data_IF_916166255619
#
_entry.id   IF_916166255619
#
_cell.length_a   1.000
_cell.length_b   1.000
_cell.length_c   1.000
_cell.angle_alpha   90.00
_cell.angle_beta   90.00
_cell.angle_gamma   90.00
#
_symmetry.space_group_name_H-M   'P 1'
#
loop_
_entity.id
_entity.type
_entity.pdbx_description
1 polymer ?
#
# COMPACT_ATOMS: atom_id res chain seq x y z
N UNK A 1 2.28 20.48 -9.30
CA UNK A 1 2.36 20.22 -8.39
C UNK A 1 1.98 18.88 -7.70
N UNK A 2 2.27 18.10 -7.13
CA UNK A 2 1.23 16.51 -6.59
C UNK A 2 0.84 17.22 -5.19
N UNK A 3 -1.13 17.04 -5.36
CA UNK A 3 -2.03 17.26 -4.91
C UNK A 3 -1.77 17.11 -3.27
N UNK A 4 -2.83 17.82 -2.47
CA UNK A 4 -2.26 17.22 -1.17
C UNK A 4 -3.20 15.57 -1.12
N UNK A 5 -4.27 15.61 -1.73
CA UNK A 5 -4.70 14.48 -1.60
C UNK A 5 -3.73 13.04 -2.14
N UNK A 6 -3.00 13.28 -3.35
CA UNK A 6 -1.94 12.32 -3.90
C UNK A 6 -1.10 11.91 -2.40
N UNK A 7 -0.36 13.04 -1.74
CA UNK A 7 0.10 12.22 -0.63
C UNK A 7 -0.54 12.03 0.10
N UNK A 8 -1.40 11.89 0.80
CA UNK A 8 -2.32 11.79 1.91
C UNK A 8 -2.47 9.78 1.45
N UNK A 9 -2.61 9.47 -0.39
CA UNK A 9 -3.19 8.31 -0.58
C UNK A 9 -2.11 7.59 -0.28
N UNK A 10 -0.80 7.94 -0.98
CA UNK A 10 0.57 7.67 -1.41
C UNK A 10 1.36 7.18 0.22
N UNK A 11 0.85 8.03 1.45
CA UNK A 11 1.36 8.01 2.79
C UNK A 11 0.88 6.60 3.26
N UNK A 12 -0.58 6.44 3.07
CA UNK A 12 -1.48 5.38 3.67
C UNK A 12 -0.93 4.12 2.89
N UNK A 13 -0.67 3.95 2.15
CA UNK A 13 -0.64 2.70 1.03
C UNK A 13 0.51 2.78 1.67
N UNK A 14 2.18 3.43 1.58
CA UNK A 14 3.25 2.75 2.45
C UNK A 14 3.15 2.53 3.47
N UNK A 15 2.32 3.25 4.54
CA UNK A 15 2.32 2.77 5.96
C UNK A 15 1.32 1.19 5.78
N UNK A 16 0.65 1.27 5.12
CA UNK A 16 -0.18 -0.28 5.09
C UNK A 16 0.94 -1.02 4.31
N UNK A 17 1.99 -1.03 3.46
CA UNK A 17 2.94 -1.68 3.12
C UNK A 17 3.43 -2.04 4.28
N UNK A 18 4.22 -1.30 4.77
CA UNK A 18 5.12 -1.47 6.16
C UNK A 18 4.24 -2.68 7.40
N UNK A 19 3.07 -1.73 8.03
CA UNK A 19 2.39 -2.66 8.93
C UNK A 19 2.18 -4.51 7.91
N UNK A 20 1.94 -4.70 6.70
CA UNK A 20 1.65 -5.80 6.10
C UNK A 20 2.68 -6.56 6.41
N UNK A 21 3.82 -6.24 5.68
CA UNK A 21 5.24 -6.58 5.17
C UNK A 21 5.60 -6.99 6.87
N UNK A 22 5.78 -5.90 7.83
CA UNK A 22 6.77 -6.09 9.36
C UNK A 22 5.86 -7.81 10.02
N UNK A 23 3.98 -7.82 10.20
CA UNK A 23 3.49 -8.60 10.49
C UNK A 23 3.67 -9.94 9.64
N UNK A 24 3.88 -9.86 8.24
CA UNK A 24 4.18 -10.73 7.43
C UNK A 24 5.30 -11.76 8.28
N UNK A 25 6.41 -11.23 8.09
CA UNK A 25 8.17 -11.45 8.71
C UNK A 25 7.68 -11.84 9.72
N UNK A 26 7.26 -10.94 10.79
CA UNK A 26 7.15 -11.55 12.63
C UNK A 26 6.09 -13.03 12.30
N UNK A 27 5.17 -12.93 11.77
CA UNK A 27 4.32 -14.32 11.81
C UNK A 27 4.83 -15.02 11.28
N UNK A 28 6.06 -15.24 10.16
CA UNK A 28 6.68 -16.59 9.75
C UNK A 28 8.27 -16.93 10.84
N UNK A 29 8.53 -16.13 11.15
CA UNK A 29 9.61 -16.10 12.23
C UNK A 29 8.76 -16.71 13.81
N UNK A 30 7.77 -16.56 14.11
CA UNK A 30 7.19 -16.99 15.04
C UNK A 30 6.90 -18.19 15.06
N UNK A 31 6.69 -18.37 13.82
CA UNK A 31 6.42 -20.38 13.42
C UNK A 31 7.49 -21.08 13.55
N UNK A 32 8.54 -20.38 13.50
CA UNK A 32 10.17 -21.21 13.64
C UNK A 32 10.65 -21.14 15.07
N UNK A 33 10.52 -19.80 15.99
CA UNK A 33 10.69 -19.47 16.92
C UNK A 33 10.33 -20.09 18.31
N UNK A 34 8.76 -20.80 18.21
CA UNK A 34 8.28 -21.79 18.81
C UNK A 34 8.87 -22.84 19.58
N UNK A 35 9.57 -23.70 17.89
CA UNK A 35 10.29 -24.61 17.49
C UNK A 35 11.95 -24.35 18.47
N UNK A 36 12.47 -23.42 18.69
CA UNK A 36 13.90 -22.76 19.42
C UNK A 36 13.86 -22.08 20.26
N UNK A 37 13.13 -22.22 20.64
CA UNK A 37 12.83 -21.19 22.17
C UNK A 37 12.90 -19.90 22.61
N UNK A 38 12.38 -19.34 21.29
CA UNK A 38 12.83 -18.01 21.27
C UNK A 38 12.83 -16.92 20.05
N UNK A 39 12.84 -15.60 19.67
CA UNK A 39 13.28 -14.99 18.69
C UNK A 39 14.31 -14.18 19.52
N UNK A 40 15.16 -14.42 18.46
CA UNK A 40 16.75 -13.65 18.35
C UNK A 40 16.41 -12.40 17.73
N UNK A 41 16.51 -11.49 19.34
CA UNK A 41 16.37 -9.93 18.60
C UNK A 41 17.02 -9.39 17.29
N UNK A 42 17.93 -10.17 17.08
CA UNK A 42 18.39 -9.32 15.87
C UNK A 42 17.50 -9.58 14.32
N UNK A 43 16.63 -10.84 14.65
CA UNK A 43 15.98 -10.35 13.70
C UNK A 43 14.39 -10.03 13.61
N UNK A 44 13.71 -9.70 14.73
CA UNK A 44 12.92 -8.59 14.45
C UNK A 44 13.46 -7.29 14.00
N UNK A 45 14.86 -6.83 14.31
CA UNK A 45 15.42 -6.13 13.95
C UNK A 45 15.38 -5.96 12.12
N UNK A 46 15.95 -6.83 11.89
CA UNK A 46 16.09 -7.07 10.32
C UNK A 46 14.89 -7.23 9.76
N UNK A 47 13.43 -7.52 10.35
CA UNK A 47 12.37 -7.70 9.93
C UNK A 47 11.61 -6.04 9.70
N UNK A 48 12.25 -5.29 10.72
CA UNK A 48 11.92 -3.80 11.04
C UNK A 48 12.85 -2.70 9.37
N UNK A 49 13.65 -3.64 9.25
CA UNK A 49 14.63 -3.05 8.33
C UNK A 49 13.99 -3.26 7.04
N UNK A 50 13.86 -4.45 6.67
CA UNK A 50 13.15 -4.87 5.60
C UNK A 50 11.38 -4.31 5.13
N UNK A 51 10.72 -4.29 5.97
CA UNK A 51 9.75 -3.60 6.24
C UNK A 51 9.85 -1.98 5.62
N UNK A 52 10.70 -1.14 6.50
CA UNK A 52 10.96 -0.02 6.13
C UNK A 52 11.43 0.06 4.73
N UNK A 53 12.04 -0.72 4.07
CA UNK A 53 12.53 -0.78 2.58
C UNK A 53 11.16 -0.79 1.54
N UNK A 54 10.10 -1.68 1.89
CA UNK A 54 8.83 -2.04 1.49
C UNK A 54 8.32 -1.04 1.32
N UNK A 55 8.12 -0.39 1.99
CA UNK A 55 7.30 1.28 2.11
C UNK A 55 8.16 2.33 1.50
N UNK A 56 9.10 1.97 1.42
CA UNK A 56 9.97 3.40 1.24
C UNK A 56 9.96 2.99 -0.68
N UNK A 57 10.04 1.98 -0.95
CA UNK A 57 9.46 1.16 -2.43
C UNK A 57 7.84 1.74 -2.79
N UNK A 58 6.95 1.24 -2.02
CA UNK A 58 5.89 1.75 -1.93
C UNK A 58 5.52 3.40 -2.22
N UNK A 59 6.03 4.12 -1.52
CA UNK A 59 6.43 5.31 -1.83
C UNK A 59 6.66 5.89 -2.97
N UNK A 60 7.87 5.29 -3.63
CA UNK A 60 8.79 6.23 -4.57
C UNK A 60 7.99 5.17 -6.16
N UNK A 61 7.07 4.22 -5.93
CA UNK A 61 6.37 3.10 -7.21
C UNK A 61 4.94 4.31 -6.86
N UNK A 62 4.52 5.00 -5.88
CA UNK A 62 3.76 6.10 -6.27
C UNK A 62 4.29 6.86 -6.74
N UNK A 63 5.40 7.40 -6.47
CA UNK A 63 5.69 8.58 -7.40
C UNK A 63 6.10 8.63 -8.64
N UNK A 64 6.49 7.38 -9.19
CA UNK A 64 6.71 6.92 -10.94
C UNK A 64 5.27 6.75 -10.92
N UNK A 65 4.28 6.44 -10.56
CA UNK A 65 2.92 6.01 -11.19
C UNK A 65 2.07 7.39 -11.80
N UNK A 66 2.74 8.93 -10.98
CA UNK A 66 2.04 10.00 -11.39
C UNK A 66 3.10 10.50 -13.13
N UNK A 67 4.03 10.20 -13.32
CA UNK A 67 4.50 9.86 -14.91
C UNK A 67 3.97 8.98 -15.65
N UNK A 68 3.00 7.96 -15.60
CA UNK A 68 2.67 7.12 -16.43
C UNK A 68 1.37 6.58 -16.48
N UNK A 69 0.34 7.59 -15.72
CA UNK A 69 -0.63 7.86 -15.31
C UNK A 69 -1.29 9.21 -14.96
N UNK A 70 -2.59 9.10 -14.59
CA UNK A 70 -3.46 10.21 -14.00
C UNK A 70 -2.84 11.39 -13.18
N UNK A 71 -2.61 12.47 -13.61
CA UNK A 71 -1.06 13.35 -13.12
C UNK A 71 -2.23 13.66 -11.29
N UNK A 72 -3.53 13.56 -11.18
CA UNK A 72 -4.08 13.80 -10.30
C UNK A 72 -4.05 12.62 -8.96
N UNK A 73 -3.69 11.00 -9.58
CA UNK A 73 -3.92 10.12 -8.83
C UNK A 73 -2.71 9.08 -8.79
N UNK A 74 -3.17 8.71 -7.52
CA UNK A 74 -1.71 7.32 -7.46
C UNK A 74 -2.09 6.33 -7.59
N UNK A 75 -3.06 6.24 -8.44
CA UNK A 75 -3.60 4.56 -8.69
C UNK A 75 -3.96 4.73 -10.35
N UNK A 76 -3.65 3.42 -11.17
CA UNK A 76 -3.40 3.33 -12.29
C UNK A 76 -5.06 3.41 -12.86
N UNK A 77 -5.53 3.13 -12.10
CA UNK A 77 -7.26 3.38 -12.27
C UNK A 77 -7.63 4.94 -12.31
N UNK A 78 -8.81 4.78 -13.78
CA UNK A 78 -9.42 6.01 -14.26
C UNK A 78 -10.85 5.73 -13.00
N UNK A 79 -11.13 7.10 -12.26
CA UNK A 79 -12.68 7.01 -12.05
C UNK A 79 -13.49 7.10 -12.97
N UNK A 80 -14.07 5.79 -12.78
CA UNK A 80 -15.41 5.42 -13.90
C UNK A 80 -16.30 6.82 -13.68
N UNK A 81 -16.56 7.31 -15.02
CA UNK A 81 -17.68 8.12 -15.49
C UNK A 81 -19.14 7.77 -14.57
N UNK A 82 -19.23 8.75 -13.38
CA UNK A 82 -20.60 8.60 -12.91
C UNK A 82 -21.86 8.27 -13.99
N UNK A 83 -22.15 6.98 -14.07
CA UNK A 83 -23.31 6.49 -14.67
C UNK A 83 -24.61 7.15 -13.95
N UNK A 84 -25.28 8.08 -15.50
CA UNK A 84 -26.52 8.64 -14.74
C UNK A 84 -27.45 7.42 -15.00
N UNK A 85 -27.46 7.26 -13.02
CA UNK A 85 -28.47 6.50 -12.40
C UNK A 85 -29.73 7.49 -12.91
N UNK A 86 -30.31 7.40 -13.95
CA UNK A 86 -31.58 8.53 -14.54
C UNK A 86 -32.10 8.50 -15.85
N UNK A 87 -32.87 7.24 -16.48
CA UNK A 87 -33.78 7.06 -17.19
C UNK A 87 -34.35 5.72 -17.51
N UNK A 88 -35.64 5.95 -16.23
CA UNK A 88 -36.48 5.19 -16.53
C UNK A 88 -37.32 5.27 -17.97
N UNK A 89 -37.05 4.65 -19.31
CA UNK A 89 -38.18 4.90 -20.18
C UNK A 89 -38.79 4.16 -20.03
N UNK A 90 -40.00 4.99 -19.75
CA UNK A 90 -41.53 5.04 -19.76
C UNK A 90 -41.62 5.13 -20.99
N UNK A 91 -42.11 4.20 -21.75
CA UNK A 91 -42.38 4.33 -22.91
C UNK A 91 -43.22 3.18 -23.39
N UNK A 92 -44.86 3.10 -23.18
CA UNK A 92 -45.67 2.76 -23.97
C UNK A 92 -46.05 1.27 -23.52
#
# INVERSE_FOLDING_TARGET
MLSRQFWHAAAERAVKTFAQTLLALLSAVSTGALITGGIPWAFVVGAVGVAAWAAALSLLSSVVSTTVGDPESPSLLRPEPRARHGLPTDLG
#
